data_IF_650720040253
#
_entry.id   IF_650720040253
#
_cell.length_a   1.000
_cell.length_b   1.000
_cell.length_c   1.000
_cell.angle_alpha   90.00
_cell.angle_beta   90.00
_cell.angle_gamma   90.00
#
_symmetry.space_group_name_H-M   'P 1'
#
loop_
_entity.id
_entity.type
_entity.pdbx_description
1 polymer ?
#
# COMPACT_ATOMS: atom_id res chain seq x y z
N UNK A 1 -25.51 14.60 17.23
CA UNK A 1 -25.70 13.19 16.62
C UNK A 1 -25.81 12.64 18.23
N UNK A 2 -24.60 13.02 19.29
CA UNK A 2 -24.68 12.30 20.33
C UNK A 2 -26.03 12.66 21.07
N UNK A 3 -26.95 13.84 21.28
CA UNK A 3 -27.67 14.21 21.93
C UNK A 3 -28.93 13.67 21.51
N UNK A 4 -29.48 13.08 20.22
CA UNK A 4 -30.47 12.29 19.72
C UNK A 4 -30.30 10.60 19.90
N UNK A 5 -29.38 10.55 20.51
CA UNK A 5 -28.61 9.16 21.29
C UNK A 5 -28.51 9.07 23.01
N UNK A 6 -28.92 10.00 23.25
CA UNK A 6 -29.03 10.02 24.73
C UNK A 6 -27.45 9.81 25.81
N UNK A 7 -26.16 10.17 24.26
CA UNK A 7 -24.94 10.25 24.87
C UNK A 7 -24.56 11.44 25.29
N UNK A 8 -22.89 11.36 26.01
CA UNK A 8 -22.49 12.95 27.18
C UNK A 8 -21.71 13.37 25.66
N UNK A 9 -21.81 14.59 25.55
CA UNK A 9 -20.98 15.83 24.73
C UNK A 9 -19.19 15.15 24.37
N UNK A 10 -19.56 14.91 25.42
CA UNK A 10 -17.78 14.72 25.78
C UNK A 10 -17.34 13.31 25.46
N UNK A 11 -17.72 12.50 24.49
CA UNK A 11 -17.73 11.32 23.76
C UNK A 11 -16.93 11.71 22.83
N UNK A 12 -17.31 12.78 22.07
CA UNK A 12 -16.45 13.13 20.80
C UNK A 12 -15.54 15.13 21.24
N UNK A 13 -14.41 14.92 21.61
CA UNK A 13 -14.11 16.53 21.96
C UNK A 13 -13.28 17.01 20.62
N UNK A 14 -13.26 18.09 20.25
CA UNK A 14 -11.98 19.01 19.22
C UNK A 14 -11.53 19.80 20.44
N UNK A 15 -10.00 19.43 20.29
CA UNK A 15 -8.77 20.73 20.85
C UNK A 15 -9.66 22.14 19.70
N UNK A 16 -9.81 22.37 21.11
CA UNK A 16 -10.07 24.19 20.43
C UNK A 16 -8.96 25.09 20.05
N UNK A 17 -7.73 24.98 20.28
CA UNK A 17 -6.41 25.84 19.67
C UNK A 17 -5.45 24.86 18.81
N UNK A 18 -5.35 25.18 17.62
CA UNK A 18 -4.67 24.59 16.97
C UNK A 18 -2.87 24.76 17.26
N UNK A 19 -2.72 25.15 17.99
CA UNK A 19 -1.28 25.18 18.49
C UNK A 19 -0.11 23.54 18.71
N UNK A 20 0.59 23.69 17.96
CA UNK A 20 1.00 22.09 17.87
C UNK A 20 1.62 22.04 19.32
N UNK A 21 1.93 22.94 20.36
CA UNK A 21 2.41 22.41 21.47
C UNK A 21 1.13 21.95 22.52
N UNK A 22 0.02 21.93 22.14
CA UNK A 22 -0.95 20.83 22.78
C UNK A 22 -1.07 19.37 22.25
N UNK A 23 0.03 19.31 20.95
CA UNK A 23 -0.14 18.03 20.66
C UNK A 23 1.21 17.11 21.58
N UNK A 24 2.32 18.06 21.78
CA UNK A 24 3.57 17.32 22.50
C UNK A 24 2.41 16.88 24.04
N UNK A 25 1.91 17.95 24.52
CA UNK A 25 1.49 17.97 25.34
C UNK A 25 0.48 16.49 25.94
N UNK A 26 -0.51 16.56 24.43
CA UNK A 26 -1.29 15.25 24.59
C UNK A 26 -0.15 14.13 24.08
N UNK A 27 0.66 14.13 23.94
CA UNK A 27 1.22 12.74 23.71
C UNK A 27 2.09 11.85 24.98
N UNK A 28 2.04 13.00 25.95
CA UNK A 28 2.58 12.81 27.35
C UNK A 28 1.17 11.85 28.51
N UNK A 29 -0.25 12.41 28.26
CA UNK A 29 -1.07 12.20 28.78
C UNK A 29 -1.45 10.67 29.30
N UNK A 30 -0.60 9.85 29.56
CA UNK A 30 -0.84 8.28 29.77
C UNK A 30 -2.11 8.03 31.04
N UNK A 31 -2.47 8.94 31.92
CA UNK A 31 -3.18 8.40 32.54
C UNK A 31 -4.74 9.07 31.85
N UNK A 32 -5.27 9.39 30.76
CA UNK A 32 -5.83 10.03 30.43
C UNK A 32 -6.16 9.79 28.56
N UNK A 33 -5.39 8.92 28.21
CA UNK A 33 -5.41 8.56 26.52
C UNK A 33 -4.33 7.27 26.17
N UNK A 34 -5.43 6.37 25.90
CA UNK A 34 -4.99 4.82 25.79
C UNK A 34 -4.17 4.55 24.37
N UNK A 35 -4.63 5.34 23.61
CA UNK A 35 -3.85 5.15 22.07
C UNK A 35 -4.22 6.59 21.06
N UNK A 36 -3.05 6.73 20.43
CA UNK A 36 -2.97 7.70 19.83
C UNK A 36 -2.71 6.66 17.84
N UNK A 37 -3.68 7.70 17.22
CA UNK A 37 -3.72 7.26 15.85
C UNK A 37 -3.50 8.97 14.78
N UNK A 38 -1.71 9.19 14.80
CA UNK A 38 -2.23 10.19 13.53
C UNK A 38 -2.33 9.99 12.35
N UNK A 39 -2.52 10.88 11.52
CA UNK A 39 -2.93 11.32 10.40
C UNK A 39 -1.96 12.91 9.78
N UNK A 40 -1.37 12.58 9.15
CA UNK A 40 -0.73 13.52 8.18
C UNK A 40 0.76 12.73 7.06
N UNK A 41 1.67 13.73 6.93
CA UNK A 41 2.67 12.93 6.28
C UNK A 41 3.21 12.27 7.19
N UNK A 42 4.69 11.66 6.65
CA UNK A 42 5.78 10.83 6.93
C UNK A 42 6.35 11.72 8.26
N UNK A 43 6.97 13.16 8.16
CA UNK A 43 7.52 13.62 9.47
C UNK A 43 6.41 13.74 10.60
N UNK A 44 4.99 14.32 10.44
CA UNK A 44 4.59 13.61 11.37
C UNK A 44 4.28 12.69 11.98
N UNK A 45 4.47 11.85 11.47
CA UNK A 45 4.07 10.55 12.07
C UNK A 45 5.24 10.14 12.64
N UNK A 46 6.33 9.88 11.91
CA UNK A 46 7.94 9.94 12.75
C UNK A 46 7.45 10.49 14.18
N UNK A 47 7.27 11.84 13.65
CA UNK A 47 7.32 12.65 15.09
C UNK A 47 6.53 12.28 16.53
N UNK A 48 5.10 11.71 16.16
CA UNK A 48 4.53 11.53 17.35
C UNK A 48 5.02 9.80 17.49
N UNK A 49 5.80 9.15 16.64
CA UNK A 49 6.24 8.52 17.16
C UNK A 49 7.58 8.29 17.84
N UNK A 50 8.04 8.80 17.55
CA UNK A 50 9.46 8.90 18.15
C UNK A 50 8.87 9.88 20.13
N UNK A 51 8.34 10.93 20.08
CA UNK A 51 8.34 11.10 21.04
C UNK A 51 6.52 11.13 22.13
N UNK A 52 5.51 10.40 21.49
CA UNK A 52 4.64 9.91 22.30
C UNK A 52 5.12 8.83 23.59
N UNK A 53 4.48 9.33 24.69
CA UNK A 53 4.24 8.37 25.60
C UNK A 53 3.23 7.31 25.54
N UNK A 54 2.03 7.71 25.04
CA UNK A 54 1.09 6.97 24.76
C UNK A 54 1.22 6.03 23.46
N UNK A 55 0.78 5.22 23.80
CA UNK A 55 0.38 3.94 22.60
C UNK A 55 -0.17 4.35 21.36
N UNK A 56 1.02 4.68 19.77
CA UNK A 56 0.75 4.97 19.24
C UNK A 56 0.23 4.03 17.98
N UNK A 57 -0.85 4.07 17.05
CA UNK A 57 -1.07 3.24 16.12
C UNK A 57 -0.33 3.76 14.80
N UNK A 58 0.19 3.07 13.84
CA UNK A 58 0.84 4.34 12.69
C UNK A 58 1.03 3.48 11.33
N UNK A 59 1.17 4.00 10.23
CA UNK A 59 1.87 3.52 9.23
C UNK A 59 2.17 4.59 8.48
N UNK A 60 3.28 4.28 8.02
CA UNK A 60 4.30 5.21 7.57
C UNK A 60 4.09 5.75 5.88
N UNK A 61 4.06 4.63 5.14
CA UNK A 61 3.76 4.48 3.73
C UNK A 61 2.85 3.47 3.30
N UNK A 62 2.08 3.71 2.33
CA UNK A 62 1.92 2.58 1.67
C UNK A 62 2.19 2.72 -0.01
N UNK A 63 3.21 1.50 0.12
CA UNK A 63 3.51 0.89 -1.37
C UNK A 63 3.07 -0.24 -1.37
N UNK A 64 2.38 -0.70 -2.30
CA UNK A 64 1.54 -2.07 -2.35
C UNK A 64 2.06 -2.47 -4.18
N UNK A 65 2.02 -3.82 -3.70
CA UNK A 65 2.82 -4.22 -5.15
C UNK A 65 1.84 -5.57 -5.52
N UNK A 66 1.22 -5.30 -6.96
CA UNK A 66 0.84 -6.79 -7.79
C UNK A 66 2.08 -6.93 -8.57
N UNK A 67 2.20 -8.40 -7.78
CA UNK A 67 3.41 -9.63 -9.00
C UNK A 67 2.53 -10.54 -9.89
N UNK A 68 2.69 -10.07 -10.95
CA UNK A 68 2.19 -11.19 -12.30
C UNK A 68 2.84 -12.06 -12.43
N UNK A 69 2.94 -13.23 -11.83
CA UNK A 69 3.44 -14.75 -12.04
C UNK A 69 3.14 -15.10 -13.74
N UNK A 70 4.20 -16.14 -14.06
CA UNK A 70 4.37 -16.66 -15.07
C UNK A 70 3.20 -17.78 -15.63
N UNK A 71 2.44 -17.84 -14.49
CA UNK A 71 1.36 -18.69 -14.27
C UNK A 71 -0.45 -18.18 -14.54
N UNK A 72 0.19 -16.71 -14.39
CA UNK A 72 -1.39 -15.57 -14.05
C UNK A 72 -1.97 -15.64 -15.82
N UNK A 73 -3.40 -15.67 -15.31
CA UNK A 73 -4.47 -14.94 -16.26
C UNK A 73 -3.66 -13.76 -16.54
N UNK A 74 -3.45 -13.30 -17.72
CA UNK A 74 -3.05 -11.67 -18.15
C UNK A 74 -4.11 -10.73 -18.48
N UNK A 75 -5.38 -10.82 -18.68
CA UNK A 75 -6.74 -10.27 -18.96
C UNK A 75 -6.91 -10.05 -17.33
N UNK A 76 -6.54 -10.59 -16.46
CA UNK A 76 -7.34 -10.78 -15.00
C UNK A 76 -6.30 -9.54 -14.09
N UNK A 77 -5.04 -10.52 -14.70
CA UNK A 77 -3.58 -9.01 -13.82
C UNK A 77 -3.92 -7.85 -14.60
N UNK A 78 -4.24 -7.57 -15.68
CA UNK A 78 -4.59 -6.47 -16.09
C UNK A 78 -5.54 -5.57 -15.59
N UNK A 79 -6.56 -6.21 -15.00
CA UNK A 79 -7.79 -5.93 -14.40
C UNK A 79 -7.57 -5.18 -12.99
N UNK A 80 -6.67 -6.31 -12.24
CA UNK A 80 -6.11 -5.54 -11.03
C UNK A 80 -5.59 -4.34 -11.48
N UNK A 81 -3.87 -4.80 -12.26
CA UNK A 81 -3.08 -3.63 -12.12
C UNK A 81 -4.62 -2.22 -12.45
N UNK A 82 -5.38 -2.10 -13.51
CA UNK A 82 -5.75 -0.96 -13.79
C UNK A 82 -6.68 -0.67 -12.93
N UNK A 83 -7.33 -1.55 -11.74
CA UNK A 83 -8.20 -1.03 -10.73
C UNK A 83 -7.31 -0.86 -9.38
N UNK A 84 -6.66 -0.89 -8.78
CA UNK A 84 -5.18 -1.26 -7.90
C UNK A 84 -4.52 0.17 -8.27
N UNK A 85 -4.22 0.53 -9.62
CA UNK A 85 -3.32 2.11 -9.60
C UNK A 85 -4.74 3.56 -9.89
N UNK A 86 -5.95 3.13 -10.58
CA UNK A 86 -6.34 3.96 -11.69
C UNK A 86 -7.80 4.64 -10.96
N UNK A 87 -8.27 4.02 -10.00
CA UNK A 87 -9.33 3.96 -9.39
C UNK A 87 -9.47 4.91 -8.24
N UNK A 88 -8.33 5.28 -7.42
CA UNK A 88 -8.28 6.01 -6.44
C UNK A 88 -6.59 6.13 -6.31
N UNK A 89 -6.11 6.86 -6.62
CA UNK A 89 -4.33 7.05 -6.60
C UNK A 89 -3.89 7.61 -5.05
N UNK A 90 -4.80 8.56 -4.60
CA UNK A 90 -4.21 9.31 -3.16
C UNK A 90 -4.41 8.32 -1.94
N UNK A 91 -4.51 7.08 -1.92
CA UNK A 91 -4.65 6.36 -0.51
C UNK A 91 -3.70 5.03 -0.37
N UNK A 92 -3.37 4.62 0.86
CA UNK A 92 -2.37 3.69 1.24
C UNK A 92 -2.79 1.87 0.49
N UNK A 93 -3.64 1.71 -0.07
CA UNK A 93 -3.97 0.67 -0.62
C UNK A 93 -3.90 0.48 -2.19
N UNK A 94 -3.78 1.71 -2.81
CA UNK A 94 -3.39 2.35 -4.57
C UNK A 94 -1.84 1.15 -4.60
N UNK A 95 -1.71 0.30 -6.05
CA UNK A 95 -0.77 -0.05 -6.33
C UNK A 95 0.11 1.19 -6.55
N UNK A 96 1.58 1.09 -5.93
CA UNK A 96 2.68 1.56 -6.10
C UNK A 96 4.10 0.94 -6.88
N UNK A 97 3.93 -0.44 -7.12
CA UNK A 97 4.58 -1.33 -7.42
C UNK A 97 3.90 -2.40 -8.12
N UNK A 98 4.62 -2.84 -9.52
CA UNK A 98 4.03 -3.39 -10.53
C UNK A 98 5.38 -4.42 -10.60
N UNK A 99 5.47 -5.52 -10.19
CA UNK A 99 6.52 -6.67 -10.48
C UNK A 99 6.12 -8.03 -11.31
N UNK A 100 6.70 -7.69 -12.43
CA UNK A 100 6.23 -8.70 -13.44
C UNK A 100 7.50 -9.87 -13.77
N UNK A 101 7.20 -11.22 -14.03
CA UNK A 101 7.67 -12.22 -14.22
C UNK A 101 8.22 -11.80 -15.80
N UNK A 102 9.25 -12.59 -16.09
CA UNK A 102 10.37 -12.03 -16.99
C UNK A 102 8.95 -13.20 -18.35
N UNK A 103 9.10 -14.19 -17.85
CA UNK A 103 8.19 -14.81 -18.75
C UNK A 103 7.35 -14.50 -19.67
N UNK A 104 6.37 -13.32 -19.19
CA UNK A 104 5.13 -13.25 -19.49
C UNK A 104 5.29 -11.28 -19.66
N UNK A 105 6.15 -10.99 -19.72
CA UNK A 105 6.85 -10.07 -19.82
C UNK A 105 6.34 -9.19 -20.95
N UNK A 106 6.92 -9.89 -21.72
CA UNK A 106 6.85 -9.72 -23.55
C UNK A 106 5.22 -9.44 -24.06
N UNK A 107 4.19 -10.33 -23.51
CA UNK A 107 3.09 -10.63 -23.87
C UNK A 107 2.27 -9.54 -23.09
N UNK A 108 2.43 -9.40 -21.75
CA UNK A 108 1.56 -8.24 -20.79
C UNK A 108 2.12 -6.61 -21.25
N UNK A 109 3.72 -6.57 -21.08
CA UNK A 109 3.97 -5.06 -20.53
C UNK A 109 3.26 -3.87 -21.93
N UNK A 110 3.63 -4.88 -22.97
CA UNK A 110 2.74 -3.83 -24.19
C UNK A 110 1.87 -3.35 -24.27
N UNK A 111 0.78 -4.42 -23.49
CA UNK A 111 -0.52 -3.88 -23.30
C UNK A 111 -0.65 -3.19 -22.40
N UNK A 112 -0.18 -2.94 -21.11
CA UNK A 112 0.12 -1.98 -20.00
C UNK A 112 0.71 -0.66 -20.76
N UNK A 113 1.62 -0.92 -21.45
CA UNK A 113 1.72 1.01 -21.70
C UNK A 113 0.69 1.27 -22.58
N UNK A 114 0.39 0.57 -23.31
CA UNK A 114 -1.06 1.23 -23.92
C UNK A 114 -1.93 1.66 -23.11
N UNK A 115 -2.39 1.03 -22.05
CA UNK A 115 -3.36 1.27 -21.25
C UNK A 115 -2.71 2.01 -20.57
N UNK A 116 -1.84 2.31 -19.89
CA UNK A 116 -1.10 3.22 -19.01
C UNK A 116 -0.83 4.69 -19.92
N UNK A 117 -0.98 4.52 -20.97
CA UNK A 117 -0.34 6.14 -21.96
C UNK A 117 -2.22 6.70 -22.28
N UNK A 118 -3.23 5.70 -22.62
CA UNK A 118 -4.11 6.12 -22.69
C UNK A 118 -5.05 6.93 -21.26
N UNK A 119 -4.51 6.50 -20.02
CA UNK A 119 -5.08 6.90 -18.90
C UNK A 119 -3.76 7.77 -17.91
N UNK A 120 -2.97 8.08 -18.60
CA UNK A 120 -1.68 9.29 -18.31
C UNK A 120 -1.32 8.93 -17.12
N UNK A 121 -0.76 7.33 -17.12
CA UNK A 121 0.28 7.04 -15.70
C UNK A 121 1.41 6.75 -16.14
N UNK A 122 1.96 7.96 -15.66
CA UNK A 122 3.78 7.66 -15.39
C UNK A 122 4.34 6.70 -15.42
N UNK A 123 5.51 5.94 -15.90
CA UNK A 123 6.16 4.75 -15.34
C UNK A 123 7.73 4.91 -15.35
N UNK A 124 8.01 4.20 -14.01
CA UNK A 124 9.44 4.30 -13.67
C UNK A 124 9.63 2.66 -14.12
N UNK A 125 10.28 2.71 -14.70
CA UNK A 125 10.84 1.03 -14.94
C UNK A 125 12.63 0.51 -14.76
N UNK A 126 12.86 -0.76 -14.68
CA UNK A 126 14.13 -0.78 -14.38
C UNK A 126 14.76 -1.42 -16.08
N UNK A 127 15.90 -1.42 -16.24
CA UNK A 127 16.45 -1.68 -17.57
C UNK A 127 16.22 -2.86 -18.38
N UNK A 128 15.57 -3.98 -17.39
CA UNK A 128 14.94 -5.17 -18.44
C UNK A 128 13.34 -4.93 -18.93
N UNK A 129 13.02 -4.23 -18.17
CA UNK A 129 11.24 -3.30 -18.38
C UNK A 129 11.33 -2.36 -19.58
N UNK A 130 12.62 -1.48 -19.52
CA UNK A 130 12.38 -0.45 -20.20
C UNK A 130 12.32 -0.07 -21.98
N UNK A 131 12.52 -2.00 -22.47
CA UNK A 131 12.05 -1.68 -24.02
C UNK A 131 10.49 -2.02 -24.49
N UNK A 132 9.46 -1.84 -23.37
CA UNK A 132 8.30 -1.80 -23.03
C UNK A 132 8.01 -1.13 -23.63
N UNK A 133 8.35 0.37 -22.67
CA UNK A 133 7.62 1.39 -22.45
C UNK A 133 8.55 2.82 -22.57
N UNK A 134 8.38 3.29 -24.18
CA UNK A 134 8.67 4.38 -24.98
C UNK A 134 8.10 5.74 -23.85
N UNK A 135 9.79 5.79 -23.71
CA UNK A 135 9.80 7.62 -22.46
C UNK A 135 9.52 7.26 -21.33
N UNK A 136 9.90 5.82 -20.96
CA UNK A 136 9.92 5.82 -19.34
C UNK A 136 11.07 6.28 -18.68
N UNK A 137 11.05 6.65 -17.45
CA UNK A 137 11.97 6.79 -16.52
C UNK A 137 12.41 5.36 -15.77
N UNK A 138 14.03 5.30 -16.66
CA UNK A 138 14.62 4.33 -16.10
C UNK A 138 15.15 5.23 -14.45
N UNK A 139 14.75 3.42 -13.57
CA UNK A 139 15.40 3.62 -12.42
C UNK A 139 16.24 2.54 -11.49
N UNK A 140 17.08 3.57 -10.78
CA UNK A 140 17.91 2.72 -10.14
C UNK A 140 17.10 2.00 -9.04
N UNK A 141 17.94 0.78 -8.56
CA UNK A 141 17.32 -0.09 -7.85
C UNK A 141 16.73 0.52 -6.44
N UNK A 142 17.58 1.51 -6.05
CA UNK A 142 17.54 2.46 -4.28
C UNK A 142 16.21 3.37 -4.63
N UNK A 143 15.78 3.72 -5.97
CA UNK A 143 14.37 4.29 -6.45
C UNK A 143 13.26 3.55 -6.45
N UNK A 144 13.50 2.47 -6.19
CA UNK A 144 11.56 1.57 -5.82
C UNK A 144 11.73 2.00 -4.36
N UNK A 145 9.87 2.03 -3.78
CA UNK A 145 9.51 1.96 -2.63
C UNK A 145 8.89 3.41 -2.09
N UNK A 146 8.91 4.16 -3.09
CA UNK A 146 8.58 5.67 -3.19
C UNK A 146 6.95 5.62 -3.44
N UNK A 147 5.87 6.14 -2.61
CA UNK A 147 4.56 6.61 -2.64
C UNK A 147 4.59 7.40 -3.66
N UNK A 148 4.04 7.14 -4.52
CA UNK A 148 3.38 8.56 -5.53
C UNK A 148 2.24 9.20 -5.52
N UNK A 149 1.41 8.48 -4.87
CA UNK A 149 0.29 9.05 -4.69
C UNK A 149 -0.56 9.85 -5.93
N UNK A 150 -0.23 9.71 -6.51
CA UNK A 150 -1.02 9.90 -8.22
C UNK A 150 -0.77 9.14 -9.20
N UNK A 151 -0.72 9.40 -10.91
CA UNK A 151 -1.01 8.25 -11.85
C UNK A 151 0.32 7.99 -11.98
N UNK A 152 1.59 7.47 -11.40
CA UNK A 152 2.83 7.24 -11.28
C UNK A 152 2.91 5.73 -10.89
N UNK A 153 3.94 4.72 -11.35
CA UNK A 153 4.03 3.75 -10.92
C UNK A 153 5.60 2.91 -11.08
N UNK A 154 6.48 2.34 -9.57
CA UNK A 154 7.26 1.44 -10.38
C UNK A 154 7.67 0.30 -11.19
N UNK A 155 7.60 0.22 -12.26
CA UNK A 155 7.64 -1.29 -13.02
C UNK A 155 8.93 -2.18 -12.89
N UNK A 156 8.94 -3.11 -12.05
CA UNK A 156 9.97 -4.19 -12.48
C UNK A 156 9.38 -5.79 -12.73
N UNK A 157 10.74 -6.12 -14.36
CA UNK A 157 10.63 -7.64 -14.61
C UNK A 157 11.44 -8.54 -13.55
N UNK A 158 11.58 -8.86 -13.33
CA UNK A 158 11.90 -10.09 -12.52
C UNK A 158 11.89 -11.73 -13.24
N UNK A 159 13.35 -12.22 -12.60
CA UNK A 159 13.56 -13.45 -13.48
C UNK A 159 12.62 -14.53 -12.50
N UNK A 160 12.21 -14.72 -11.24
CA UNK A 160 11.59 -15.80 -10.95
C UNK A 160 10.61 -15.36 -9.87
N UNK A 161 9.84 -16.26 -9.30
CA UNK A 161 9.14 -16.09 -7.68
C UNK A 161 9.61 -15.60 -6.57
N UNK A 162 11.25 -15.76 -6.42
CA UNK A 162 12.08 -15.72 -5.29
C UNK A 162 12.45 -14.04 -5.27
N UNK A 163 12.96 -13.55 -6.92
CA UNK A 163 12.74 -12.37 -6.80
C UNK A 163 11.91 -11.33 -7.00
N UNK A 164 10.90 -11.51 -6.88
CA UNK A 164 9.66 -10.96 -6.84
C UNK A 164 9.54 -10.50 -5.29
N UNK A 165 9.56 -11.80 -4.41
CA UNK A 165 9.41 -11.67 -3.09
C UNK A 165 10.46 -11.28 -2.43
N UNK A 166 11.37 -11.12 -2.68
CA UNK A 166 12.73 -10.39 -1.97
C UNK A 166 12.67 -8.51 -2.39
N UNK A 167 11.99 -8.50 -3.75
CA UNK A 167 11.72 -7.17 -4.60
C UNK A 167 10.46 -6.20 -3.25
N UNK A 168 9.07 -7.29 -2.99
CA UNK A 168 8.42 -6.64 -2.20
C UNK A 168 9.16 -5.95 -0.85
N UNK A 169 9.69 -7.68 0.40
CA UNK A 169 10.57 -7.86 1.38
C UNK A 169 11.63 -5.84 1.44
N UNK A 170 12.07 -5.86 -0.02
CA UNK A 170 12.82 -4.81 0.21
C UNK A 170 12.49 -3.27 -0.11
N UNK A 171 11.29 -3.51 -0.52
CA UNK A 171 10.62 -2.08 -1.02
C UNK A 171 9.22 -1.76 -0.83
N UNK A 172 8.23 -2.76 -0.33
CA UNK A 172 7.66 -2.93 0.15
C UNK A 172 7.11 -2.06 1.86
N UNK A 173 5.81 -1.59 2.32
CA UNK A 173 5.45 -1.31 3.26
C UNK A 173 5.08 -2.16 4.29
N UNK A 174 4.84 -3.34 3.73
CA UNK A 174 4.23 -4.31 4.80
C UNK A 174 2.46 -3.61 4.56
N UNK A 175 1.85 -2.75 4.08
CA UNK A 175 0.66 -2.63 3.78
C UNK A 175 -0.32 -4.36 3.02
N UNK A 176 -0.15 -3.54 1.90
CA UNK A 176 -0.73 -4.89 1.18
C UNK A 176 -0.20 -5.24 -0.52
N UNK A 177 -0.18 -6.72 -0.26
CA UNK A 177 0.62 -7.09 -1.34
C UNK A 177 -0.15 -8.32 -2.23
N UNK A 178 -0.15 -8.21 -3.38
CA UNK A 178 -1.01 -9.05 -4.20
C UNK A 178 0.03 -9.77 -5.57
N UNK A 179 -0.67 -10.96 -5.56
CA UNK A 179 0.11 -11.72 -6.43
C UNK A 179 -1.49 -12.07 -7.73
N UNK A 180 -0.95 -12.05 -9.15
CA UNK A 180 -1.91 -13.01 -9.89
C UNK A 180 -1.11 -13.98 -10.15
N UNK A 181 -2.18 -15.06 -10.30
CA UNK A 181 -1.52 -16.72 -10.44
C UNK A 181 -2.55 -17.67 -10.66
N UNK A 182 -2.27 -18.22 -11.65
CA UNK A 182 -3.72 -19.78 -11.82
C UNK A 182 -2.93 -21.09 -11.09
N UNK A 183 -2.06 -20.88 -10.54
CA UNK A 183 -1.05 -21.58 -9.48
C UNK A 183 -1.40 -21.33 -8.07
N UNK A 184 -2.52 -22.10 -7.82
CA UNK A 184 -2.72 -22.31 -6.39
C UNK A 184 -1.77 -22.79 -5.24
N UNK A 185 -1.43 -23.47 -5.23
CA UNK A 185 0.29 -23.68 -4.52
C UNK A 185 0.98 -22.39 -4.22
N UNK A 186 1.69 -22.01 -5.65
CA UNK A 186 2.43 -20.76 -5.66
C UNK A 186 1.49 -19.48 -4.70
N UNK A 187 -0.19 -19.09 -5.56
CA UNK A 187 -0.59 -18.15 -4.20
C UNK A 187 -0.13 -18.48 -2.92
N UNK A 188 -0.67 -19.76 -2.28
CA UNK A 188 -0.38 -20.33 -1.07
C UNK A 188 1.29 -19.50 -0.21
N UNK A 189 2.16 -20.13 -1.52
CA UNK A 189 3.52 -19.93 -0.91
C UNK A 189 3.72 -18.72 -1.21
N UNK A 190 3.12 -17.61 -1.96
CA UNK A 190 3.23 -16.41 -2.01
C UNK A 190 3.00 -15.60 -0.35
N UNK A 191 1.52 -15.68 -0.20
CA UNK A 191 0.55 -15.70 0.82
C UNK A 191 1.78 -16.32 2.36
N UNK A 192 2.39 -16.80 2.33
CA UNK A 192 3.40 -17.57 3.59
C UNK A 192 4.77 -16.54 3.56
N UNK A 193 5.32 -16.15 2.79
CA UNK A 193 6.40 -16.03 2.30
C UNK A 193 6.66 -14.33 2.26
N UNK A 194 5.40 -13.30 1.93
CA UNK A 194 5.39 -12.55 2.03
C UNK A 194 4.62 -11.48 3.23
N UNK A 195 5.31 -10.91 4.18
CA UNK A 195 5.13 -10.30 5.22
C UNK A 195 4.58 -9.21 5.00
N UNK A 196 3.34 -9.00 5.26
CA UNK A 196 2.37 -7.82 5.04
C UNK A 196 1.07 -7.88 5.65
N UNK A 197 0.20 -6.35 5.96
CA UNK A 197 -0.81 -6.97 7.04
C UNK A 197 -2.04 -7.62 6.01
N UNK A 198 -2.40 -7.43 4.52
CA UNK A 198 -2.62 -8.20 3.46
C UNK A 198 -2.06 -8.83 2.63
N UNK A 199 -2.12 -9.76 2.65
CA UNK A 199 -1.77 -10.82 1.45
C UNK A 199 -2.12 -11.51 0.76
N UNK A 200 -2.86 -10.99 -0.71
CA UNK A 200 -4.17 -11.38 -1.41
C UNK A 200 -3.36 -11.98 -2.54
N UNK A 201 -4.38 -12.97 -3.30
CA UNK A 201 -4.10 -13.98 -4.32
C UNK A 201 -5.70 -13.45 -5.29
N UNK A 202 -4.96 -12.94 -6.77
CA UNK A 202 -6.09 -12.30 -7.07
C UNK A 202 -7.13 -11.96 -6.85
N UNK A 203 -6.69 -10.92 -6.36
CA UNK A 203 -7.73 -9.87 -5.88
C UNK A 203 -6.83 -8.37 -5.60
N UNK A 204 -8.27 -7.16 -5.91
CA UNK A 204 -7.60 -5.98 -5.97
C UNK A 204 -6.72 -5.93 -4.65
N UNK A 205 -5.34 -5.07 -4.64
CA UNK A 205 -5.21 -4.74 -3.26
C UNK A 205 -6.34 -2.86 -2.69
N UNK A 206 -7.38 -2.80 -3.57
CA UNK A 206 -8.69 -1.85 -3.46
C UNK A 206 -9.45 -2.47 -2.18
N UNK A 207 -9.46 -4.12 -2.14
CA UNK A 207 -9.88 -4.94 -1.00
C UNK A 207 -9.19 -4.22 0.19
N UNK A 208 -8.43 -4.50 0.49
CA UNK A 208 -7.64 -4.08 1.82
C UNK A 208 -8.61 -2.49 2.24
N UNK A 209 -9.50 -2.71 2.61
CA UNK A 209 -10.35 -1.49 3.35
C UNK A 209 -11.48 -2.06 3.92
N UNK A 210 -11.87 -1.69 5.22
CA UNK A 210 -12.31 -2.49 5.86
C UNK A 210 -14.45 -2.39 5.70
N UNK A 211 -14.57 -1.54 4.91
CA UNK A 211 -15.91 -1.06 4.19
C UNK A 211 -16.10 -2.53 3.12
N UNK A 212 -15.24 -2.29 2.53
CA UNK A 212 -14.66 -4.06 1.57
C UNK A 212 -15.50 -4.72 1.75
N UNK A 213 -14.40 -5.26 2.94
CA UNK A 213 -14.32 -6.15 3.59
C UNK A 213 -15.90 -6.41 4.52
N UNK A 214 -16.61 -5.80 4.73
CA UNK A 214 -18.22 -5.93 5.42
C UNK A 214 -17.88 -5.71 6.72
N UNK A 215 -16.34 -5.11 7.29
CA UNK A 215 -16.14 -4.27 8.81
C UNK A 215 -16.62 -3.39 9.01
N UNK A 216 -17.24 -2.70 8.34
CA UNK A 216 -18.05 -1.37 8.80
C UNK A 216 -16.75 -0.12 8.46
N UNK A 217 -16.63 1.06 9.64
CA UNK A 217 -15.71 2.17 9.21
C UNK A 217 -14.44 1.97 9.43
N UNK A 218 -13.81 2.39 8.76
CA UNK A 218 -11.84 2.32 8.75
C UNK A 218 -11.49 3.43 9.92
N UNK A 219 -10.59 3.31 10.88
CA UNK A 219 -10.20 4.71 11.52
C UNK A 219 -8.57 4.85 11.11
N UNK A 220 -8.40 3.38 10.95
CA UNK A 220 -6.90 3.56 10.54
C UNK A 220 -6.15 2.35 10.68
N UNK A 221 -4.79 1.89 9.83
CA UNK A 221 -4.34 0.94 9.40
C UNK A 221 -2.66 0.96 10.24
N UNK A 222 -2.48 -0.41 10.59
CA UNK A 222 -1.27 -0.15 11.49
C UNK A 222 -0.22 -1.62 10.32
N UNK A 223 0.98 -1.06 10.29
CA UNK A 223 1.93 -1.84 9.52
C UNK A 223 2.64 -2.38 10.64
N UNK A 224 2.83 -1.94 11.54
CA UNK A 224 3.82 -2.08 13.13
C UNK A 224 3.35 -4.16 13.43
N UNK A 225 4.13 -4.69 14.00
CA UNK A 225 3.95 -5.82 14.34
C UNK A 225 3.39 -5.44 16.32
N UNK A 226 2.81 -5.15 16.70
CA UNK A 226 2.29 -5.18 18.14
C UNK A 226 2.09 -6.38 18.65
N UNK A 227 2.46 -7.04 19.80
CA UNK A 227 2.64 -7.98 20.59
C UNK A 227 1.06 -8.60 20.29
N UNK A 228 0.89 -10.02 19.83
CA UNK A 228 -0.60 -10.43 19.95
C UNK A 228 -0.47 -11.18 21.64
N UNK A 229 -1.77 -10.96 22.02
CA UNK A 229 -2.02 -11.41 23.60
C UNK A 229 -3.32 -12.52 23.47
#
# INVERSE_FOLDING_TARGET
VLEKHNLPKALVTVVPNPDRALMQELMEQRDYIDVIIPRGGEGLINYVTDNAKVPVIQHFKGVCHLYVDKDANLDKAMALLLNGKTQRTGVCNALEGLVVHQAVAGDFLPKVAEAFKEKGVKVHVNEKGSQYFDGADVISEDAYGEEYLGLEIAIRVVDDFEAAVDHIAQFGSNHTEVICTEDAEKGKLFQRAVDASVVMVNASSRFSDGSQLGLGAEIGIATTKLHAY
#
